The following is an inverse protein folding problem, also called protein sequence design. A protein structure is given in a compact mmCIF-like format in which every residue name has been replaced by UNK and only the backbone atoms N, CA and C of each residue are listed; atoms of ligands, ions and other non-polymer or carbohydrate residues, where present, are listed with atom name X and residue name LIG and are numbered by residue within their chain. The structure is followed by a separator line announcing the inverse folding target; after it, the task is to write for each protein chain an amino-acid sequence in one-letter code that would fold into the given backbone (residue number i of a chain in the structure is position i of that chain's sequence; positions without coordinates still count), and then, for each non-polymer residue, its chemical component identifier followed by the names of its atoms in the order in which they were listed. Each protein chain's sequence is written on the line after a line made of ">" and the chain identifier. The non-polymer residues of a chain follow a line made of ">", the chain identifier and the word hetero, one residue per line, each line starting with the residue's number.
data_IF_169290254109
#
_entry.id   IF_169290254109
#
_cell.length_a   1.000
_cell.length_b   1.000
_cell.length_c   1.000
_cell.angle_alpha   90.00
_cell.angle_beta   90.00
_cell.angle_gamma   90.00
#
_symmetry.space_group_name_H-M   'P 1'
#
loop_
_entity.id
_entity.type
_entity.pdbx_description
1 polymer ?
#
# COMPACT_ATOMS: atom_id res chain seq x y z
N UNK A 1 -48.80 -28.89 -52.06
CA UNK A 1 -47.50 -27.79 -51.79
C UNK A 1 -46.24 -28.43 -51.38
N UNK A 2 -45.32 -28.98 -51.90
CA UNK A 2 -43.93 -29.23 -51.44
C UNK A 2 -43.36 -29.12 -52.22
N UNK A 3 -42.31 -27.87 -52.47
CA UNK A 3 -41.10 -27.98 -53.02
C UNK A 3 -39.67 -28.18 -52.26
N UNK A 4 -39.08 -29.69 -51.82
CA UNK A 4 -37.88 -29.85 -51.48
C UNK A 4 -37.19 -29.59 -52.15
N UNK A 5 -36.15 -28.64 -51.14
CA UNK A 5 -34.59 -27.96 -51.18
C UNK A 5 -33.24 -28.86 -51.25
N UNK A 6 -32.88 -29.01 -52.49
CA UNK A 6 -31.99 -29.94 -52.68
C UNK A 6 -30.41 -29.07 -52.15
N UNK A 7 -29.53 -29.87 -51.95
CA UNK A 7 -28.27 -29.14 -51.28
C UNK A 7 -27.31 -28.87 -52.34
N UNK A 8 -27.19 -27.69 -52.47
CA UNK A 8 -25.40 -27.49 -53.15
C UNK A 8 -24.66 -27.46 -52.20
N UNK A 9 -23.76 -28.38 -52.71
CA UNK A 9 -22.02 -28.49 -52.30
C UNK A 9 -21.56 -28.03 -53.25
N UNK A 10 -21.06 -26.86 -52.86
CA UNK A 10 -19.54 -26.53 -53.63
C UNK A 10 -18.36 -26.54 -52.28
N UNK A 11 -17.26 -27.28 -52.51
CA UNK A 11 -16.31 -27.12 -51.85
C UNK A 11 -15.07 -25.88 -51.86
N UNK A 12 -14.47 -25.30 -50.85
CA UNK A 12 -13.00 -25.28 -50.94
C UNK A 12 -12.68 -23.74 -51.25
N UNK A 13 -12.06 -22.66 -49.88
CA UNK A 13 -11.24 -21.89 -49.59
C UNK A 13 -12.07 -20.59 -49.17
N UNK A 14 -11.80 -19.94 -48.04
CA UNK A 14 -10.42 -19.24 -47.74
C UNK A 14 -10.57 -19.55 -46.24
N UNK A 15 -9.72 -20.08 -45.37
CA UNK A 15 -9.37 -19.89 -43.88
C UNK A 15 -9.39 -17.79 -43.92
N UNK A 16 -10.22 -17.85 -42.95
CA UNK A 16 -9.58 -16.42 -42.40
C UNK A 16 -10.04 -16.20 -40.80
N UNK A 17 -8.64 -16.28 -40.17
CA UNK A 17 -9.19 -15.76 -38.67
C UNK A 17 -10.00 -14.91 -37.87
N UNK A 18 -10.80 -15.33 -37.06
CA UNK A 18 -11.46 -14.48 -36.02
C UNK A 18 -12.26 -15.64 -34.67
N UNK A 19 -11.06 -15.63 -34.21
CA UNK A 19 -11.00 -16.69 -33.16
C UNK A 19 -10.57 -15.85 -32.16
N UNK A 20 -11.63 -15.00 -31.08
CA UNK A 20 -11.37 -14.05 -30.09
C UNK A 20 -12.74 -13.99 -29.18
N UNK A 21 -13.33 -15.06 -28.32
CA UNK A 21 -12.52 -15.11 -26.82
C UNK A 21 -13.47 -13.45 -25.55
N UNK A 22 -14.51 -13.57 -25.51
CA UNK A 22 -15.15 -12.99 -24.53
C UNK A 22 -15.01 -14.50 -23.21
N UNK A 23 -14.21 -14.98 -22.54
CA UNK A 23 -14.08 -15.75 -21.46
C UNK A 23 -14.76 -14.79 -20.81
N UNK A 24 -15.46 -15.63 -19.57
CA UNK A 24 -15.82 -14.47 -18.29
C UNK A 24 -14.88 -14.71 -17.12
N UNK A 25 -14.69 -14.12 -16.57
CA UNK A 25 -14.17 -14.17 -15.21
C UNK A 25 -12.94 -14.91 -15.22
N UNK A 26 -11.61 -14.57 -15.28
CA UNK A 26 -10.02 -15.11 -14.57
C UNK A 26 -10.19 -14.61 -13.35
N UNK A 27 -10.11 -15.46 -12.17
CA UNK A 27 -10.09 -15.53 -11.17
C UNK A 27 -8.66 -15.18 -10.63
N UNK A 28 -8.93 -14.10 -9.93
CA UNK A 28 -7.88 -13.17 -8.83
C UNK A 28 -7.51 -14.52 -7.68
N UNK A 29 -6.25 -14.76 -9.14
CA UNK A 29 -4.51 -15.12 -7.97
C UNK A 29 -4.51 -14.27 -6.83
N UNK A 30 -4.54 -14.85 -5.50
CA UNK A 30 -3.16 -14.22 -4.58
C UNK A 30 -1.80 -14.09 -5.26
N UNK A 31 -1.47 -12.74 -5.72
CA UNK A 31 -0.30 -12.83 -6.17
C UNK A 31 1.12 -14.01 -5.02
N UNK A 32 1.86 -14.60 -5.16
CA UNK A 32 2.18 -15.55 -4.72
C UNK A 32 3.58 -14.31 -4.08
N UNK A 33 3.59 -14.69 -3.13
CA UNK A 33 5.09 -13.98 -2.26
C UNK A 33 6.08 -14.05 -3.56
N UNK A 34 6.69 -13.34 -3.85
CA UNK A 34 7.93 -12.67 -4.43
C UNK A 34 8.59 -11.94 -3.83
N UNK A 35 9.39 -12.44 -2.81
CA UNK A 35 10.68 -11.54 -2.02
C UNK A 35 11.50 -11.18 -3.58
N UNK A 36 11.40 -10.15 -4.15
CA UNK A 36 12.10 -9.59 -5.02
C UNK A 36 13.26 -9.08 -4.21
N UNK A 37 14.27 -9.47 -3.38
CA UNK A 37 15.39 -8.15 -3.10
C UNK A 37 15.16 -7.29 -4.35
N UNK A 38 14.82 -6.33 -4.11
CA UNK A 38 14.61 -4.63 -4.39
C UNK A 38 15.82 -3.93 -3.81
N UNK A 39 17.27 -4.11 -4.28
CA UNK A 39 18.32 -3.06 -4.58
C UNK A 39 18.27 -2.56 -5.58
N UNK A 40 18.27 -1.20 -5.06
CA UNK A 40 18.58 -0.18 -6.66
C UNK A 40 16.92 0.41 -7.50
N UNK A 41 17.32 1.67 -7.24
CA UNK A 41 16.49 2.19 -8.41
C UNK A 41 14.89 2.72 -8.30
N UNK A 42 15.02 3.75 -8.70
CA UNK A 42 13.86 5.30 -8.67
C UNK A 42 13.77 5.79 -7.36
N UNK A 43 14.52 6.61 -7.08
CA UNK A 43 14.15 8.27 -6.72
C UNK A 43 14.25 9.02 -7.85
N UNK A 44 12.62 9.23 -8.47
CA UNK A 44 12.50 9.56 -8.96
C UNK A 44 11.25 10.26 -8.32
N UNK A 45 11.72 11.78 -8.12
CA UNK A 45 10.89 12.10 -7.50
C UNK A 45 10.08 12.10 -7.03
N UNK A 46 9.14 12.26 -5.32
CA UNK A 46 7.70 11.80 -5.00
C UNK A 46 7.28 13.51 -5.19
N UNK A 47 6.55 13.01 -6.64
CA UNK A 47 5.63 13.97 -6.77
C UNK A 47 4.55 13.84 -5.45
N UNK A 48 3.96 14.56 -4.54
CA UNK A 48 3.01 14.37 -4.29
C UNK A 48 1.49 14.94 -4.72
N UNK A 49 1.12 13.60 -5.41
CA UNK A 49 -0.02 14.01 -6.14
C UNK A 49 -1.02 13.87 -5.06
N UNK A 50 -1.05 14.01 -3.92
CA UNK A 50 -2.42 13.79 -3.25
C UNK A 50 -3.07 15.06 -2.97
N UNK A 51 -4.32 14.64 -2.98
CA UNK A 51 -5.36 15.85 -3.05
C UNK A 51 -5.17 16.50 -1.42
N UNK A 52 -5.11 18.12 -1.26
CA UNK A 52 -4.64 18.63 0.08
C UNK A 52 -6.49 18.66 1.02
N UNK A 53 -5.75 18.25 2.31
CA UNK A 53 -6.29 17.98 3.08
C UNK A 53 -6.57 18.94 4.31
N UNK A 54 -7.24 18.98 4.69
CA UNK A 54 -7.90 20.23 6.34
C UNK A 54 -8.20 18.86 7.03
N UNK A 55 -7.41 18.84 8.37
CA UNK A 55 -7.52 17.86 9.67
C UNK A 55 -7.00 18.75 10.44
N UNK A 56 -8.22 18.69 11.65
CA UNK A 56 -8.10 18.97 12.99
C UNK A 56 -8.32 17.58 13.85
N UNK A 57 -6.80 17.11 14.44
CA UNK A 57 -6.44 15.65 15.07
C UNK A 57 -6.58 16.33 16.87
N UNK A 58 -7.29 16.09 17.53
CA UNK A 58 -6.84 16.33 19.12
C UNK A 58 -6.88 14.92 19.66
N UNK A 59 -5.78 14.85 20.52
CA UNK A 59 -5.52 13.08 20.91
C UNK A 59 -6.40 12.13 20.19
N UNK A 60 -6.20 12.31 19.31
CA UNK A 60 -6.30 10.88 18.35
C UNK A 60 -5.77 9.92 17.81
N UNK A 61 -6.32 8.53 17.91
CA UNK A 61 -5.34 7.57 17.96
C UNK A 61 -4.80 7.13 16.41
N UNK A 62 -3.46 7.17 16.96
CA UNK A 62 -2.83 7.08 15.07
C UNK A 62 -3.25 5.93 14.33
N UNK A 63 -3.96 5.10 14.36
CA UNK A 63 -4.72 3.93 13.83
C UNK A 63 -5.55 4.53 12.93
N UNK A 64 -6.76 5.36 13.75
CA UNK A 64 -7.55 5.90 13.08
C UNK A 64 -7.31 7.08 11.80
N UNK A 65 -6.40 7.71 12.67
CA UNK A 65 -5.70 8.89 12.13
C UNK A 65 -4.79 8.51 10.73
N UNK A 66 -4.11 7.60 10.79
CA UNK A 66 -3.84 6.90 9.18
C UNK A 66 -5.39 6.07 8.11
N UNK A 67 -5.88 5.31 8.96
CA UNK A 67 -7.44 5.19 7.90
C UNK A 67 -7.67 6.11 7.34
N UNK A 68 -8.07 7.07 8.00
CA UNK A 68 -8.71 8.55 7.65
C UNK A 68 -8.03 9.23 6.52
N UNK A 69 -6.67 9.13 6.58
CA UNK A 69 -5.22 9.47 5.52
C UNK A 69 -5.49 8.51 4.55
N UNK A 70 -6.09 7.37 4.48
CA UNK A 70 -5.71 6.32 3.36
C UNK A 70 -7.98 6.53 2.57
N UNK A 71 -8.59 6.46 3.18
CA UNK A 71 -9.86 7.07 2.80
C UNK A 71 -10.15 8.11 2.07
N UNK A 72 -9.15 9.24 2.69
CA UNK A 72 -9.06 10.87 2.10
C UNK A 72 -8.23 10.72 0.88
N UNK A 73 -6.89 10.17 0.78
CA UNK A 73 -5.90 9.82 -0.52
C UNK A 73 -6.47 8.70 -1.17
N UNK A 74 -7.66 8.18 -1.53
CA UNK A 74 -8.31 6.89 -1.91
C UNK A 74 -6.89 5.86 -2.16
N UNK A 75 -5.87 5.68 -0.86
CA UNK A 75 -5.20 4.84 -1.09
C UNK A 75 -5.08 3.31 -0.19
N UNK A 76 -4.56 2.00 -0.37
CA UNK A 76 -4.52 1.37 0.88
C UNK A 76 -3.31 1.21 1.72
N UNK A 77 -3.85 1.95 2.80
CA UNK A 77 -2.39 2.16 3.99
C UNK A 77 -2.94 1.12 4.83
N UNK A 78 -2.03 -0.06 5.14
CA UNK A 78 -1.46 -0.69 6.05
C UNK A 78 -0.96 -0.60 7.31
N UNK A 79 -1.53 -0.69 8.30
CA UNK A 79 -1.03 0.02 9.81
C UNK A 79 -0.78 -1.55 10.50
N UNK A 80 0.83 -1.86 11.04
CA UNK A 80 1.11 -2.05 12.24
C UNK A 80 0.56 -2.00 13.59
N UNK A 81 0.79 -3.29 14.17
CA UNK A 81 -0.05 -3.39 15.47
C UNK A 81 0.95 -2.81 16.21
N UNK A 82 1.82 -2.21 16.10
CA UNK A 82 2.78 -1.76 16.80
C UNK A 82 2.78 -0.41 16.98
N UNK A 83 2.35 0.23 16.32
CA UNK A 83 1.43 1.40 15.51
C UNK A 83 0.20 2.09 16.86
N UNK A 84 0.50 1.93 18.05
CA UNK A 84 0.10 2.51 18.90
C UNK A 84 0.31 4.30 20.01
N UNK A 85 -0.99 4.73 19.80
CA UNK A 85 -0.84 5.99 20.91
C UNK A 85 -1.77 7.06 19.84
N UNK A 86 -1.76 8.51 20.60
CA UNK A 86 -2.12 9.82 20.43
C UNK A 86 -1.46 10.57 19.85
N UNK A 87 -2.15 11.48 18.65
CA UNK A 87 -1.34 12.98 18.34
C UNK A 87 -2.77 13.54 17.90
N UNK A 88 -1.63 14.66 18.56
CA UNK A 88 -2.66 16.44 17.82
C UNK A 88 -1.75 16.76 16.94
N UNK A 89 -2.28 17.43 15.96
CA UNK A 89 -1.80 17.78 14.94
C UNK A 89 -2.84 18.97 13.69
N UNK A 90 -2.82 19.63 13.36
CA UNK A 90 -3.73 20.20 12.66
C UNK A 90 -2.83 20.48 11.19
N UNK A 91 -3.43 20.08 10.31
CA UNK A 91 -3.47 20.48 9.14
C UNK A 91 -4.43 21.12 8.27
N UNK A 92 -4.11 22.12 7.10
CA UNK A 92 -4.40 22.74 6.22
C UNK A 92 -4.43 22.99 5.16
N UNK A 93 -4.96 22.38 4.20
CA UNK A 93 -4.32 22.25 2.20
C UNK A 93 -3.10 21.74 2.72
N UNK A 94 -2.60 20.93 3.16
CA UNK A 94 -1.53 19.89 3.29
C UNK A 94 -2.05 18.67 2.51
N UNK A 95 -1.16 18.15 1.06
CA UNK A 95 -1.63 17.39 0.55
C UNK A 95 -1.24 15.67 1.66
N UNK A 96 -2.05 14.81 1.82
CA UNK A 96 -2.29 13.35 2.34
C UNK A 96 -1.06 12.57 2.60
N UNK A 97 -0.21 12.57 1.56
CA UNK A 97 1.27 11.80 1.24
C UNK A 97 1.89 12.62 2.06
N UNK A 98 2.02 14.36 2.28
CA UNK A 98 2.51 15.07 3.17
C UNK A 98 2.34 14.64 4.86
N UNK A 99 1.04 14.87 4.91
CA UNK A 99 0.10 14.58 6.00
C UNK A 99 0.80 13.38 6.73
N UNK A 100 0.61 12.23 6.28
CA UNK A 100 1.38 10.76 6.26
C UNK A 100 3.15 11.20 6.88
N UNK A 101 3.97 11.32 5.99
CA UNK A 101 5.29 11.40 6.37
C UNK A 101 5.49 12.74 7.47
N UNK A 102 4.77 13.65 7.87
CA UNK A 102 4.76 14.49 9.00
C UNK A 102 4.19 13.56 10.37
N UNK A 103 3.34 12.85 10.43
CA UNK A 103 3.11 12.49 11.62
C UNK A 103 3.36 10.73 11.65
N UNK A 104 4.20 10.30 10.55
CA UNK A 104 5.15 9.12 11.04
C UNK A 104 6.35 9.80 11.40
N UNK A 105 6.76 10.88 10.75
CA UNK A 105 8.80 11.72 11.80
C UNK A 105 7.99 12.13 13.15
N UNK A 106 6.50 12.43 13.08
CA UNK A 106 6.89 13.35 14.68
C UNK A 106 6.19 12.09 15.37
N UNK A 107 6.42 10.64 15.28
CA UNK A 107 6.11 9.29 16.61
C UNK A 107 7.41 8.39 15.95
N UNK A 108 8.53 8.93 15.43
CA UNK A 108 9.13 7.88 14.63
C UNK A 108 9.01 6.85 13.93
N UNK A 109 7.70 6.93 13.25
CA UNK A 109 7.42 5.42 12.85
C UNK A 109 8.22 5.61 11.44
N UNK A 110 7.99 4.49 10.41
CA UNK A 110 8.41 4.02 9.21
C UNK A 110 7.13 3.96 8.43
N UNK A 111 7.37 4.69 7.26
CA UNK A 111 6.44 4.65 6.50
C UNK A 111 7.31 3.69 4.95
N UNK A 112 6.86 2.60 4.75
CA UNK A 112 7.42 1.66 3.52
C UNK A 112 6.24 1.82 2.14
N UNK A 113 6.48 2.28 1.00
CA UNK A 113 6.02 2.15 -0.15
C UNK A 113 5.89 0.77 -0.97
N UNK A 114 5.04 0.18 -0.97
CA UNK A 114 4.95 -1.46 -1.65
C UNK A 114 4.09 -1.34 -2.71
N UNK A 115 4.53 -0.80 -3.90
CA UNK A 115 3.41 -0.49 -5.13
C UNK A 115 2.29 0.42 -4.70
N UNK A 116 1.06 -0.31 -4.77
CA UNK A 116 -0.14 0.21 -4.44
C UNK A 116 -0.34 0.12 -3.01
N UNK A 117 0.07 -0.07 -2.34
CA UNK A 117 0.09 -0.66 -0.54
C UNK A 117 0.95 0.32 0.20
N UNK A 118 0.86 0.63 1.10
CA UNK A 118 1.66 1.81 1.76
C UNK A 118 1.39 1.27 3.05
N UNK A 119 2.56 0.35 4.07
CA UNK A 119 3.03 0.09 5.39
C UNK A 119 3.35 0.60 6.38
N UNK A 120 2.51 1.12 7.27
CA UNK A 120 2.95 2.32 8.51
C UNK A 120 3.73 1.20 9.79
N UNK A 121 4.76 0.86 9.51
CA UNK A 121 5.35 0.03 11.00
C UNK A 121 5.79 1.42 12.30
N UNK A 122 6.00 1.11 13.64
CA UNK A 122 6.56 1.82 14.42
C UNK A 122 8.17 1.27 14.20
N UNK A 123 8.89 2.40 14.70
CA UNK A 123 10.67 2.05 14.83
C UNK A 123 10.01 1.12 15.93
N UNK A 124 10.45 0.35 16.35
CA UNK A 124 10.80 -0.77 17.31
C UNK A 124 11.81 -0.22 18.26
N UNK A 125 11.68 0.03 19.36
CA UNK A 125 12.65 0.77 20.60
C UNK A 125 13.15 -0.21 20.55
N UNK A 126 14.46 -0.52 19.57
CA UNK A 126 15.60 -1.43 19.96
C UNK A 126 16.02 -1.34 21.26
N UNK A 127 16.01 -2.20 21.94
CA UNK A 127 16.46 -1.83 24.04
C UNK A 127 18.02 -1.61 23.29
N UNK A 128 18.82 -0.65 23.71
CA UNK A 128 19.56 -0.51 24.30
C UNK A 128 20.57 0.24 25.77
N UNK A 129 20.24 -0.05 26.53
CA UNK A 129 20.75 0.57 28.02
C UNK A 129 20.22 -0.36 29.14
N UNK A 130 20.19 -1.35 29.25
CA UNK A 130 19.89 -2.48 30.16
C UNK A 130 20.88 -3.33 30.55
N UNK A 131 22.01 -2.65 31.26
CA UNK A 131 23.06 -3.83 31.94
C UNK A 131 24.02 -2.33 32.78
N UNK A 132 23.58 -2.37 33.81
CA UNK A 132 23.68 -3.06 34.91
C UNK A 132 25.24 -3.02 35.23
N UNK A 133 25.27 -2.08 36.65
CA UNK A 133 25.95 -1.91 37.45
C UNK A 133 27.22 -3.66 37.48
N UNK A 134 28.31 -3.21 37.73
CA UNK A 134 29.11 -4.02 38.59
C UNK A 134 30.16 -2.15 39.55
N UNK A 135 29.70 -2.66 40.22
CA UNK A 135 30.03 -1.79 41.52
C UNK A 135 31.65 -2.78 41.85
N UNK A 136 32.84 -2.48 41.78
CA UNK A 136 33.67 -2.86 42.06
C UNK A 136 34.14 -2.00 43.23
N UNK A 137 33.47 -2.46 44.84
CA UNK A 137 34.02 -2.06 45.66
C UNK A 137 35.50 -1.64 45.87
N UNK A 138 35.65 0.02 46.29
CA UNK A 138 36.84 0.19 47.31
C UNK A 138 37.06 -1.25 48.79
N UNK A 139 38.39 -1.65 48.56
CA UNK A 139 39.11 -1.64 49.41
C UNK A 139 40.57 -2.59 48.91
N UNK A 140 42.09 -2.14 49.52
CA UNK A 140 42.19 -1.19 50.30
C UNK A 140 43.69 -1.56 50.18
#
# INVERSE_FOLDING_TARGET
>A
MSRPVEPADLPGTAFRSDEELARPSEAHAPSRFETRRIGGERSEGRRFHGAPVDLDLKGADLQNVFRLLADVGHVNIVVDGDVAGTITLRLRRVPWDQALDVIARAKGLFVERDGNVIFVRAHAPGGARGGGALSSPSDG
#
